data_IF_493518050401
#
_entry.id   IF_493518050401
#
_cell.length_a   1.000
_cell.length_b   1.000
_cell.length_c   1.000
_cell.angle_alpha   90.00
_cell.angle_beta   90.00
_cell.angle_gamma   90.00
#
_symmetry.space_group_name_H-M   'P 1'
#
loop_
_entity.id
_entity.type
_entity.pdbx_description
1 polymer ?
#
# COMPACT_ATOMS: atom_id res chain seq x y z
N UNK A 1 18.21 -0.48 -7.93
CA UNK A 1 17.15 0.33 -7.02
C UNK A 1 18.14 -0.20 -5.63
N UNK A 2 18.00 -1.35 -5.25
CA UNK A 2 18.57 -1.90 -4.05
C UNK A 2 19.49 -1.74 -3.78
N UNK A 3 20.68 -0.90 -4.37
CA UNK A 3 22.57 -1.11 -4.12
C UNK A 3 22.78 -2.17 -4.08
N UNK A 4 24.05 -2.25 -4.21
CA UNK A 4 25.14 -3.65 -4.52
C UNK A 4 24.67 -4.39 -3.39
N UNK A 5 25.40 -3.75 -2.29
CA UNK A 5 25.24 -4.37 -0.79
C UNK A 5 23.73 -5.13 -0.66
N UNK A 6 22.83 -4.93 -0.67
CA UNK A 6 21.28 -4.77 -0.50
C UNK A 6 21.42 -6.23 -1.83
N UNK A 7 21.63 -5.94 -2.65
CA UNK A 7 21.61 -7.11 -3.86
C UNK A 7 22.06 -8.30 -3.64
N UNK A 8 23.14 -8.06 -3.26
CA UNK A 8 24.02 -9.39 -2.74
C UNK A 8 23.57 -10.41 -1.31
N UNK A 9 23.14 -9.43 -0.49
CA UNK A 9 22.08 -9.89 0.90
C UNK A 9 21.20 -10.80 0.33
N UNK A 10 20.41 -10.36 -0.51
CA UNK A 10 18.65 -10.62 -0.73
C UNK A 10 18.62 -11.48 -2.29
N UNK A 11 20.13 -11.42 -3.48
CA UNK A 11 19.75 -12.42 -4.25
C UNK A 11 20.61 -13.42 -4.17
N UNK A 12 21.72 -13.14 -3.15
CA UNK A 12 22.47 -13.97 -3.18
C UNK A 12 23.94 -13.70 -4.63
N UNK A 13 24.29 -13.42 -5.02
CA UNK A 13 25.29 -12.82 -6.08
C UNK A 13 25.49 -11.07 -5.97
N UNK A 14 26.79 -11.30 -7.50
CA UNK A 14 26.95 -10.53 -7.60
C UNK A 14 25.93 -9.33 -8.66
N UNK A 15 26.01 -8.06 -8.40
CA UNK A 15 24.91 -7.14 -9.33
C UNK A 15 25.32 -6.78 -10.35
N UNK A 16 24.46 -6.58 -11.30
CA UNK A 16 25.02 -6.60 -12.74
C UNK A 16 25.90 -4.94 -12.55
N UNK A 17 25.23 -4.05 -12.11
CA UNK A 17 26.01 -3.02 -11.62
C UNK A 17 26.19 -2.72 -10.52
N UNK A 18 27.35 -1.66 -9.96
CA UNK A 18 27.88 -1.19 -8.98
C UNK A 18 27.42 0.15 -8.33
N UNK A 19 26.68 0.22 -7.29
CA UNK A 19 25.79 0.79 -6.96
C UNK A 19 25.22 1.03 -5.34
N UNK A 20 24.96 2.47 -5.14
CA UNK A 20 24.59 2.80 -3.85
C UNK A 20 23.16 2.23 -3.91
N UNK A 21 22.51 2.32 -4.71
CA UNK A 21 21.13 2.25 -4.62
C UNK A 21 20.24 3.38 -4.01
N UNK A 22 18.87 3.85 -4.55
CA UNK A 22 18.27 4.27 -3.92
C UNK A 22 16.82 4.60 -3.46
N UNK A 23 16.88 3.11 -3.11
CA UNK A 23 15.76 2.65 -1.62
C UNK A 23 15.82 2.99 -0.14
N UNK A 24 16.99 3.47 0.24
CA UNK A 24 17.21 4.28 0.97
C UNK A 24 17.23 5.73 1.45
N UNK A 25 17.03 6.14 0.25
CA UNK A 25 16.59 8.03 -0.16
C UNK A 25 15.53 8.12 -0.57
N UNK A 26 14.49 6.99 -0.53
CA UNK A 26 13.25 7.35 -0.50
C UNK A 26 12.70 8.22 1.02
N UNK A 27 11.64 9.46 0.04
CA UNK A 27 11.08 9.94 1.77
C UNK A 27 10.18 8.83 2.40
N UNK A 28 10.07 8.76 3.46
CA UNK A 28 9.00 8.29 4.52
C UNK A 28 7.82 9.69 4.70
N UNK A 29 7.00 8.77 3.86
CA UNK A 29 5.80 9.91 4.00
C UNK A 29 4.71 10.13 5.21
N UNK A 30 4.64 9.04 5.85
CA UNK A 30 3.79 8.64 6.41
C UNK A 30 4.64 8.99 7.61
N UNK A 31 3.95 10.04 9.02
CA UNK A 31 4.79 9.98 9.97
C UNK A 31 4.12 9.61 11.23
N UNK A 32 5.27 9.31 12.52
CA UNK A 32 5.00 8.25 13.75
C UNK A 32 3.81 8.92 14.53
N UNK A 33 2.92 9.77 14.48
CA UNK A 33 1.50 10.22 15.37
C UNK A 33 0.72 9.11 14.38
N UNK A 34 0.70 9.41 13.17
CA UNK A 34 -0.05 8.39 12.20
C UNK A 34 0.00 7.27 12.05
N UNK A 35 1.03 6.57 12.30
CA UNK A 35 1.17 5.12 12.51
C UNK A 35 0.46 4.63 13.86
N UNK A 36 0.89 5.61 15.23
CA UNK A 36 0.66 5.10 16.42
C UNK A 36 -1.12 5.16 16.60
N UNK A 37 -1.91 6.50 15.88
CA UNK A 37 -2.93 6.42 15.38
C UNK A 37 -3.77 5.27 14.76
N UNK A 38 -3.39 4.72 13.73
CA UNK A 38 -3.38 3.38 13.03
C UNK A 38 -3.61 2.27 13.63
N UNK A 39 -2.69 2.09 14.41
CA UNK A 39 -2.10 0.73 15.00
C UNK A 39 -2.97 0.80 16.31
N UNK A 40 -3.38 1.59 16.98
CA UNK A 40 -4.83 1.79 17.99
C UNK A 40 -5.83 1.71 17.58
N UNK A 41 -6.51 2.01 16.12
CA UNK A 41 -7.86 2.12 16.08
C UNK A 41 -8.20 1.37 14.77
N UNK A 42 -7.03 0.82 14.02
CA UNK A 42 -7.69 -0.42 13.59
C UNK A 42 -6.57 -1.40 13.13
N UNK A 43 -7.16 -2.54 12.56
CA UNK A 43 -6.19 -3.26 11.87
C UNK A 43 -5.59 -3.14 10.47
N UNK A 44 -4.43 -3.24 10.42
CA UNK A 44 -3.39 -2.87 9.67
C UNK A 44 -2.78 -4.06 8.49
N UNK A 45 -2.86 -3.69 7.19
CA UNK A 45 -2.66 -4.41 6.47
C UNK A 45 -1.79 -4.08 5.25
N UNK A 46 -0.93 -4.50 4.35
CA UNK A 46 -0.10 -4.27 3.28
C UNK A 46 -0.21 -4.90 1.95
N UNK A 47 -0.88 -4.10 0.95
CA UNK A 47 -0.86 -4.93 -0.49
C UNK A 47 -0.23 -3.89 -1.60
N UNK A 48 0.90 -4.94 -1.58
CA UNK A 48 1.89 -3.87 -2.36
C UNK A 48 2.23 -4.45 -3.72
N UNK A 49 2.67 -3.84 -5.04
CA UNK A 49 3.19 -4.24 -6.19
C UNK A 49 4.79 -4.21 -6.04
N UNK A 50 5.56 -4.24 -4.53
CA UNK A 50 6.97 -4.57 -4.71
C UNK A 50 6.60 -5.72 -4.11
N UNK A 51 8.32 -6.18 -4.80
CA UNK A 51 8.76 -7.45 -3.88
C UNK A 51 8.64 -7.31 -2.74
N UNK A 52 9.02 -8.61 -2.10
CA UNK A 52 8.64 -8.90 -0.88
C UNK A 52 9.73 -8.21 0.18
N UNK A 53 11.12 -8.25 -0.25
CA UNK A 53 12.42 -7.39 -0.04
C UNK A 53 12.64 -6.18 -0.03
N UNK A 54 11.79 -5.54 -1.07
CA UNK A 54 11.73 -4.28 -0.92
C UNK A 54 10.81 -3.88 -0.07
N UNK A 55 9.93 -4.26 0.11
CA UNK A 55 8.33 -3.94 0.80
C UNK A 55 8.84 -3.74 2.53
N UNK A 56 9.96 -5.10 2.81
CA UNK A 56 10.43 -5.33 4.49
C UNK A 56 11.27 -4.29 4.21
N UNK A 57 11.82 -3.69 3.42
CA UNK A 57 13.29 -2.30 3.88
C UNK A 57 12.39 -1.15 4.13
N UNK A 58 11.04 -0.87 2.99
CA UNK A 58 10.13 0.28 3.45
C UNK A 58 9.80 0.14 4.77
N UNK A 59 9.18 -0.97 5.11
CA UNK A 59 8.43 -0.89 6.65
C UNK A 59 9.27 -0.79 7.77
N UNK A 60 10.15 -1.73 7.69
CA UNK A 60 11.21 -1.52 8.54
C UNK A 60 11.98 0.05 8.93
N UNK A 61 12.28 0.91 7.64
CA UNK A 61 12.40 2.33 7.55
C UNK A 61 11.07 3.12 8.27
N UNK A 62 9.63 3.02 8.18
CA UNK A 62 8.60 3.23 8.52
C UNK A 62 8.41 3.28 10.05
N UNK A 63 8.81 2.19 10.38
CA UNK A 63 8.85 1.74 11.90
C UNK A 63 7.19 1.09 12.03
N UNK A 64 6.92 0.42 10.75
CA UNK A 64 5.59 -0.16 10.92
C UNK A 64 5.35 -1.70 11.34
N UNK A 65 5.14 -1.98 12.64
CA UNK A 65 5.78 -3.79 12.44
C UNK A 65 3.72 -4.25 11.97
N UNK A 66 3.88 -5.01 10.76
CA UNK A 66 3.02 -6.05 10.29
C UNK A 66 2.95 -7.38 10.02
N UNK A 67 2.33 -7.99 10.68
CA UNK A 67 2.90 -9.72 10.34
C UNK A 67 2.79 -9.50 9.32
N UNK A 68 3.88 -10.92 8.63
CA UNK A 68 3.84 -11.51 7.51
C UNK A 68 2.44 -11.59 7.15
N UNK A 69 1.69 -12.65 7.46
CA UNK A 69 0.26 -13.14 7.22
C UNK A 69 -0.24 -11.79 6.78
N UNK A 70 -0.21 -10.08 7.09
CA UNK A 70 -0.86 -9.39 6.55
C UNK A 70 -0.41 -8.90 5.94
N UNK A 71 0.50 -9.23 5.08
CA UNK A 71 1.39 -8.55 4.21
C UNK A 71 1.03 -9.30 2.32
N UNK A 72 0.81 -8.84 1.32
CA UNK A 72 0.81 -9.00 0.10
C UNK A 72 1.42 -7.87 -0.64
N UNK A 73 2.56 -9.15 -1.36
CA UNK A 73 3.90 -8.10 -2.48
C UNK A 73 3.27 -8.58 -3.40
N UNK A 74 4.14 -8.27 -4.65
CA UNK A 74 4.05 -9.23 -5.83
C UNK A 74 4.70 -10.19 -6.03
N UNK A 75 5.09 -10.88 -5.38
CA UNK A 75 5.80 -11.99 -5.44
C UNK A 75 4.64 -13.44 -4.54
N UNK A 76 3.40 -12.71 -3.96
CA UNK A 76 2.46 -13.37 -3.58
C UNK A 76 1.37 -13.54 -4.54
N UNK A 77 0.78 -13.42 -5.85
CA UNK A 77 0.30 -13.25 -6.42
C UNK A 77 0.63 -13.00 -8.00
N UNK A 78 -0.27 -13.88 -8.85
CA UNK A 78 0.43 -13.37 -10.18
C UNK A 78 -0.66 -12.37 -11.04
N UNK A 79 -1.96 -11.98 -10.45
CA UNK A 79 -2.53 -11.19 -11.40
C UNK A 79 -2.15 -9.36 -11.40
N UNK A 80 -2.10 -9.33 -9.62
CA UNK A 80 -1.81 -8.11 -9.15
C UNK A 80 -3.07 -7.22 -9.13
N UNK A 81 -2.23 -6.25 -9.04
CA UNK A 81 -3.58 -4.73 -9.15
C UNK A 81 -3.88 -4.17 -10.68
N UNK A 82 -5.08 -4.12 -10.77
CA UNK A 82 -6.64 -3.97 -9.86
C UNK A 82 -7.44 -5.57 -9.67
N UNK A 83 -7.20 -6.37 -9.45
CA UNK A 83 -7.52 -7.45 -9.03
C UNK A 83 -7.42 -7.72 -7.84
N UNK A 84 -8.89 -7.98 -7.25
CA UNK A 84 -9.75 -7.72 -5.82
C UNK A 84 -8.57 -9.10 -5.14
N UNK A 85 -9.01 -10.31 -5.55
CA UNK A 85 -8.09 -11.37 -4.80
C UNK A 85 -7.44 -10.69 -3.87
N UNK A 86 -6.67 -10.48 -3.45
CA UNK A 86 -5.27 -10.06 -2.51
C UNK A 86 -5.92 -9.75 -1.61
N UNK A 87 -6.51 -8.13 -1.70
CA UNK A 87 -7.28 -7.58 -0.73
C UNK A 87 -8.43 -7.88 0.02
N UNK A 88 -9.42 -8.92 -1.06
CA UNK A 88 -10.22 -9.65 0.10
C UNK A 88 -10.08 -11.05 0.70
N UNK A 89 -8.47 -11.27 0.25
CA UNK A 89 -7.67 -12.41 1.38
C UNK A 89 -7.13 -11.47 2.78
N UNK A 90 -6.68 -10.31 2.47
CA UNK A 90 -6.00 -9.63 2.93
C UNK A 90 -7.55 -9.09 4.70
N UNK A 91 -8.14 -9.09 4.37
CA UNK A 91 -9.66 -8.66 4.49
C UNK A 91 -9.79 -10.16 5.28
N UNK A 92 -10.01 -10.70 4.60
CA UNK A 92 -10.46 -12.45 5.45
C UNK A 92 -8.85 -12.78 6.93
N UNK A 93 -8.15 -12.31 6.31
CA UNK A 93 -6.64 -12.63 7.63
C UNK A 93 -6.57 -11.53 8.56
N UNK A 94 -7.51 -10.46 8.18
CA UNK A 94 -7.69 -9.34 9.22
C UNK A 94 -8.66 -9.30 10.29
N UNK A 95 -9.89 -10.55 9.35
CA UNK A 95 -11.04 -10.94 9.95
C UNK A 95 -11.98 -8.89 10.00
N UNK A 96 -11.37 -8.21 8.74
CA UNK A 96 -12.34 -6.99 8.49
C UNK A 96 -13.80 -7.37 8.35
N UNK A 97 -14.68 -6.28 8.32
CA UNK A 97 -15.96 -6.14 7.97
C UNK A 97 -15.75 -4.63 6.86
N UNK A 98 -14.86 -3.27 7.33
CA UNK A 98 -14.87 -2.92 6.27
C UNK A 98 -13.58 -2.42 6.49
N UNK A 99 -13.04 -1.79 5.10
CA UNK A 99 -11.89 -2.19 4.64
C UNK A 99 -11.61 -0.69 4.26
N UNK A 100 -10.57 -0.15 4.40
CA UNK A 100 -9.88 1.34 3.44
C UNK A 100 -8.63 1.06 3.21
N UNK A 101 -8.80 0.83 1.63
CA UNK A 101 -7.85 0.85 1.17
C UNK A 101 -7.19 2.14 0.32
N UNK A 102 -6.04 2.54 1.06
CA UNK A 102 -5.14 3.92 0.61
C UNK A 102 -4.04 3.67 -0.52
N UNK A 103 -4.16 4.07 -1.58
CA UNK A 103 -3.08 4.17 -2.56
C UNK A 103 -2.70 5.54 -3.30
N UNK A 104 -1.77 5.53 -3.99
CA UNK A 104 -1.61 6.58 -4.96
C UNK A 104 -1.64 6.53 -6.62
N UNK A 105 -1.99 5.49 -6.80
CA UNK A 105 -1.97 4.69 -8.06
C UNK A 105 -3.90 4.32 -8.56
N UNK A 106 -4.32 4.59 -9.65
CA UNK A 106 -6.00 4.06 -10.14
C UNK A 106 -5.93 2.65 -10.04
N UNK A 107 -5.25 2.00 -10.15
CA UNK A 107 -5.31 0.84 -9.96
C UNK A 107 -5.38 0.19 -8.08
N UNK A 108 -4.70 1.00 -7.59
CA UNK A 108 -5.27 0.92 -6.18
C UNK A 108 -6.68 1.61 -5.65
N UNK A 109 -7.13 2.33 -6.24
CA UNK A 109 -9.06 2.43 -5.94
C UNK A 109 -9.62 1.81 -6.80
N UNK A 110 -9.01 1.02 -8.26
CA UNK A 110 -9.90 0.06 -9.25
C UNK A 110 -9.51 -0.92 -7.86
N UNK A 111 -8.74 -1.54 -7.47
CA UNK A 111 -8.85 -2.75 -6.50
C UNK A 111 -10.03 -2.63 -5.33
N UNK A 112 -10.18 -1.72 -4.63
CA UNK A 112 -11.15 -1.81 -3.75
C UNK A 112 -12.32 -1.85 -4.06
N UNK A 113 -13.27 -0.99 -5.21
CA UNK A 113 -14.28 -1.03 -6.26
C UNK A 113 -14.06 -2.19 -6.60
N UNK A 114 -13.26 -3.20 -7.02
CA UNK A 114 -13.66 -4.56 -8.19
C UNK A 114 -14.37 -5.42 -6.44
N UNK A 115 -13.39 -4.96 -5.34
CA UNK A 115 -13.42 -5.50 -4.05
C UNK A 115 -14.81 -5.81 -3.49
N UNK A 116 -15.58 -4.68 -3.40
CA UNK A 116 -16.72 -4.21 -3.30
C UNK A 116 -17.98 -4.60 -4.06
N UNK A 117 -17.29 -4.87 -5.46
CA UNK A 117 -18.73 -5.39 -6.51
C UNK A 117 -18.36 -6.98 -6.11
N UNK A 118 -17.58 -7.36 -5.61
CA UNK A 118 -17.37 -8.79 -6.05
C UNK A 118 -17.61 -9.48 -4.40
N UNK A 119 -17.61 -9.00 -3.29
CA UNK A 119 -17.96 -9.29 -2.00
C UNK A 119 -18.89 -8.56 -1.18
N UNK A 120 -20.27 -9.19 -1.32
CA UNK A 120 -21.65 -8.48 -0.65
C UNK A 120 -21.27 -8.93 0.87
N UNK A 121 -20.51 -9.46 1.35
CA UNK A 121 -20.68 -9.26 2.77
C UNK A 121 -19.69 -8.37 3.78
N UNK A 122 -19.10 -8.06 2.65
CA UNK A 122 -18.45 -6.85 3.28
C UNK A 122 -18.65 -5.35 2.46
N UNK A 123 -17.51 -4.34 3.21
CA UNK A 123 -17.69 -2.78 2.55
C UNK A 123 -15.92 -2.88 2.19
N UNK A 124 -15.34 -2.29 0.99
CA UNK A 124 -14.24 -1.70 0.22
C UNK A 124 -14.29 -0.21 0.39
N UNK A 125 -13.33 0.63 0.76
CA UNK A 125 -13.42 1.62 0.44
C UNK A 125 -11.97 1.96 -0.37
N UNK A 126 -12.08 2.67 -1.55
CA UNK A 126 -10.73 2.73 -1.96
C UNK A 126 -10.47 4.37 -2.00
N UNK A 127 -9.48 5.05 -1.77
CA UNK A 127 -8.81 5.79 -1.28
C UNK A 127 -7.75 6.76 -1.90
N UNK A 128 -7.61 7.54 -2.74
CA UNK A 128 -6.81 7.79 -3.24
C UNK A 128 -6.24 9.14 -2.93
N UNK A 129 -4.82 8.94 -2.93
CA UNK A 129 -3.64 9.82 -2.07
C UNK A 129 -2.61 10.41 -3.31
N UNK A 130 -2.53 11.85 -2.77
CA UNK A 130 -2.14 12.57 -3.80
C UNK A 130 -0.35 13.16 -3.75
N UNK A 131 0.14 11.94 -3.36
CA UNK A 131 1.52 12.00 -2.58
C UNK A 131 2.48 11.36 -4.04
N UNK A 132 1.69 10.55 -4.81
CA UNK A 132 2.34 9.79 -6.00
C UNK A 132 2.00 11.04 -7.39
N UNK A 133 1.90 10.08 -8.53
CA UNK A 133 2.75 10.51 -9.65
C UNK A 133 1.07 11.13 -10.29
N UNK A 134 0.02 11.29 -9.33
CA UNK A 134 -1.39 12.02 -9.58
C UNK A 134 -1.68 13.50 -8.39
N UNK A 135 -1.64 14.22 -8.64
CA UNK A 135 -1.55 15.72 -7.75
C UNK A 135 -2.79 16.55 -8.29
N UNK A 136 -3.05 17.27 -7.66
CA UNK A 136 -3.92 18.74 -7.54
C UNK A 136 -5.40 18.05 -7.96
N UNK A 137 -6.01 18.99 -8.69
CA UNK A 137 -7.46 18.82 -9.57
C UNK A 137 -7.42 17.61 -10.58
N UNK A 138 -6.64 17.60 -11.37
CA UNK A 138 -6.63 16.37 -11.92
C UNK A 138 -6.28 15.65 -11.63
N UNK A 139 -5.78 15.44 -10.45
CA UNK A 139 -5.28 14.05 -9.76
C UNK A 139 -6.63 13.34 -9.35
N UNK A 140 -7.33 14.35 -8.28
CA UNK A 140 -8.21 14.77 -7.64
C UNK A 140 -9.51 14.34 -8.80
N UNK A 141 -9.60 14.46 -9.99
CA UNK A 141 -10.93 14.10 -10.80
C UNK A 141 -10.68 12.71 -11.11
N UNK A 142 -9.32 12.18 -11.45
CA UNK A 142 -8.86 11.32 -12.12
C UNK A 142 -9.10 9.92 -11.07
N UNK A 143 -8.91 9.96 -9.60
CA UNK A 143 -9.27 9.24 -8.73
C UNK A 143 -10.83 9.08 -8.40
N UNK A 144 -11.52 10.36 -8.27
CA UNK A 144 -13.14 10.23 -8.56
C UNK A 144 -13.80 9.53 -9.58
N UNK A 145 -13.26 9.57 -10.76
CA UNK A 145 -13.61 9.01 -12.27
C UNK A 145 -13.74 7.50 -12.12
N UNK A 146 -12.55 7.16 -11.53
CA UNK A 146 -12.52 5.44 -11.42
C UNK A 146 -13.24 4.51 -9.79
N UNK A 147 -14.24 5.95 -9.37
CA UNK A 147 -14.95 5.63 -8.11
C UNK A 147 -14.28 5.43 -6.72
N UNK A 148 -13.40 6.53 -6.58
CA UNK A 148 -12.70 7.08 -4.88
C UNK A 148 -13.78 7.29 -4.04
N UNK A 149 -14.13 6.61 -3.21
CA UNK A 149 -14.18 6.96 -1.62
C UNK A 149 -14.22 8.51 -0.96
N UNK A 150 -12.69 8.66 -1.42
CA UNK A 150 -12.40 9.76 -0.70
C UNK A 150 -10.76 9.92 -1.61
N UNK A 151 -10.77 10.66 -1.76
CA UNK A 151 -8.90 12.01 -2.12
C UNK A 151 -8.70 12.40 -0.98
N UNK A 152 -7.30 12.06 -0.77
CA UNK A 152 -6.76 12.97 0.54
C UNK A 152 -5.09 13.52 -0.08
N UNK A 153 -4.38 14.52 0.56
CA UNK A 153 -3.26 15.58 -0.26
C UNK A 153 -2.50 14.48 0.48
N UNK A 154 -2.41 13.22 1.94
CA UNK A 154 -1.35 12.60 2.18
C UNK A 154 -1.97 11.59 3.01
N UNK A 155 -0.96 10.66 3.03
CA UNK A 155 -1.50 9.68 3.58
C UNK A 155 -1.71 9.90 5.36
N UNK A 156 -1.21 10.53 6.16
CA UNK A 156 -1.64 10.86 7.39
C UNK A 156 -2.75 11.76 7.67
N UNK A 157 -3.99 11.94 6.68
CA UNK A 157 -5.21 12.64 6.40
C UNK A 157 -6.20 10.89 6.75
N UNK A 158 -5.56 10.25 6.81
CA UNK A 158 -6.22 8.91 6.82
C UNK A 158 -6.87 8.93 8.31
N UNK A 159 -6.30 9.62 8.97
CA UNK A 159 -6.78 9.14 10.61
C UNK A 159 -8.04 10.03 10.67
N UNK A 160 -8.23 11.16 9.77
CA UNK A 160 -10.09 11.88 9.85
C UNK A 160 -10.69 11.15 9.26
N UNK A 161 -10.68 9.94 8.32
CA UNK A 161 -11.59 9.29 7.55
C UNK A 161 -11.60 7.74 8.22
N UNK A 162 -11.50 7.81 9.53
CA UNK A 162 -11.16 6.36 10.14
C UNK A 162 -11.60 6.56 11.72
N UNK A 163 -11.76 7.85 12.31
CA UNK A 163 -12.58 8.41 13.47
C UNK A 163 -14.09 8.40 13.36
#
# INVERSE_FOLDING_TARGET
YLGSDRYRELEGGDPPIDTEGYITDEPVLIDDETIDILQETANIGILTGRPAAEASIALDRMRFSIPAAHQFTMDDWDEGKPHPWALQTLADRLEAETIVFAGDTLDDVRTAVNADTADESRTYHGVGVLTGGLSGDAGQDAFESVGAYAVIDSVNDLTDLIR
#
